data_IF_671084809706
#
_entry.id   IF_671084809706
#
_cell.length_a   1.000
_cell.length_b   1.000
_cell.length_c   1.000
_cell.angle_alpha   90.00
_cell.angle_beta   90.00
_cell.angle_gamma   90.00
#
_symmetry.space_group_name_H-M   'P 1'
#
loop_
_entity.id
_entity.type
_entity.pdbx_description
1 polymer ?
#
# COMPACT_ATOMS: atom_id res chain seq x y z
N UNK A 1 -83.25 -13.38 16.97
CA UNK A 1 -82.97 -12.58 15.93
C UNK A 1 -82.34 -13.07 15.29
N UNK A 2 -82.12 -14.13 14.48
CA UNK A 2 -82.80 -13.87 12.96
C UNK A 2 -81.85 -13.03 11.84
N UNK A 3 -81.39 -13.33 11.28
CA UNK A 3 -80.57 -13.13 10.14
C UNK A 3 -80.17 -11.53 9.61
N UNK A 4 -79.18 -11.48 8.43
CA UNK A 4 -79.37 -12.26 7.11
C UNK A 4 -77.66 -11.67 6.45
N UNK A 5 -76.85 -12.59 6.20
CA UNK A 5 -76.09 -11.94 4.75
C UNK A 5 -74.67 -11.61 5.06
N UNK A 6 -74.18 -11.94 3.90
CA UNK A 6 -73.85 -12.67 2.44
C UNK A 6 -72.24 -11.99 2.13
N UNK A 7 -71.68 -13.35 1.11
CA UNK A 7 -70.25 -12.91 0.05
C UNK A 7 -68.71 -12.97 1.00
N UNK A 8 -67.67 -13.73 0.49
CA UNK A 8 -67.32 -13.88 -0.94
C UNK A 8 -66.36 -14.91 -0.83
N UNK A 9 -66.21 -16.22 -0.93
CA UNK A 9 -64.98 -16.58 -1.15
C UNK A 9 -64.05 -16.48 -1.86
N UNK A 10 -62.50 -15.66 -1.98
CA UNK A 10 -62.05 -14.98 -2.57
C UNK A 10 -60.86 -16.75 -2.81
N UNK A 11 -61.15 -16.95 -3.92
CA UNK A 11 -59.59 -17.74 -4.46
C UNK A 11 -58.53 -17.30 -4.71
N UNK A 12 -57.40 -17.89 -3.74
CA UNK A 12 -56.34 -17.24 -4.05
C UNK A 12 -55.48 -17.88 -4.65
N UNK A 13 -55.35 -17.73 -6.18
CA UNK A 13 -54.39 -18.35 -7.02
C UNK A 13 -53.11 -17.96 -6.94
N UNK A 14 -52.44 -19.26 -5.94
CA UNK A 14 -50.64 -18.89 -6.17
C UNK A 14 -50.15 -19.53 -7.33
N UNK A 15 -49.67 -18.53 -7.95
CA UNK A 15 -49.09 -18.75 -9.25
C UNK A 15 -47.45 -19.33 -8.25
N UNK A 16 -47.91 -20.81 -8.86
CA UNK A 16 -45.98 -21.27 -8.64
C UNK A 16 -45.28 -21.37 -10.14
N UNK A 17 -44.59 -19.96 -10.14
CA UNK A 17 -43.34 -19.88 -11.02
C UNK A 17 -42.61 -21.18 -10.40
N UNK A 18 -41.77 -22.02 -11.26
CA UNK A 18 -41.07 -23.24 -11.46
C UNK A 18 -39.57 -22.21 -11.44
N UNK A 19 -39.28 -22.67 -10.59
CA UNK A 19 -37.46 -22.71 -10.05
C UNK A 19 -36.86 -23.51 -11.01
N UNK A 20 -36.09 -22.83 -12.08
CA UNK A 20 -35.08 -23.53 -12.71
C UNK A 20 -34.18 -24.01 -11.78
N UNK A 21 -33.37 -25.57 -11.86
CA UNK A 21 -32.97 -26.07 -11.06
C UNK A 21 -31.16 -25.39 -11.43
N UNK A 22 -30.96 -24.82 -9.79
CA UNK A 22 -29.43 -24.49 -9.70
C UNK A 22 -28.74 -25.37 -9.99
N UNK A 23 -28.04 -26.00 -10.77
CA UNK A 23 -26.67 -26.29 -11.02
C UNK A 23 -26.42 -26.02 -9.95
N UNK A 24 -25.41 -27.13 -9.06
CA UNK A 24 -24.52 -26.76 -7.80
C UNK A 24 -23.08 -26.87 -8.88
N UNK A 25 -22.56 -26.00 -8.37
CA UNK A 25 -21.36 -26.28 -9.00
C UNK A 25 -20.22 -26.92 -8.41
N UNK A 26 -19.35 -27.42 -8.92
CA UNK A 26 -18.63 -28.57 -8.18
C UNK A 26 -17.63 -27.06 -6.81
N UNK A 27 -17.66 -28.24 -5.63
CA UNK A 27 -17.04 -27.41 -4.43
C UNK A 27 -15.38 -27.43 -4.66
N UNK A 28 -15.22 -26.22 -4.78
CA UNK A 28 -13.33 -26.09 -4.81
C UNK A 28 -12.90 -26.74 -3.70
N UNK A 29 -12.03 -27.62 -3.09
CA UNK A 29 -11.75 -27.60 -1.72
C UNK A 29 -9.82 -27.35 -1.55
N UNK A 30 -10.00 -26.47 -0.82
CA UNK A 30 -8.65 -25.74 -0.07
C UNK A 30 -8.57 -24.27 0.62
N UNK A 31 -8.81 -24.62 1.87
CA UNK A 31 -7.65 -23.51 3.10
C UNK A 31 -8.81 -22.41 3.46
N UNK A 32 -8.76 -22.59 5.03
CA UNK A 32 -9.17 -21.66 5.59
C UNK A 32 -9.34 -20.03 5.95
N UNK A 33 -8.49 -19.10 4.80
CA UNK A 33 -8.10 -17.98 5.11
C UNK A 33 -8.41 -17.17 3.69
N UNK A 34 -9.83 -16.93 3.61
CA UNK A 34 -10.76 -16.35 2.34
C UNK A 34 -10.30 -15.47 1.92
N UNK A 35 -9.22 -15.43 1.04
CA UNK A 35 -8.68 -14.31 -0.04
C UNK A 35 -8.95 -15.01 -1.30
N UNK A 36 -10.12 -15.05 -2.39
CA UNK A 36 -9.74 -15.61 -3.17
C UNK A 36 -9.04 -15.04 -4.55
N UNK A 37 -7.71 -15.22 -4.31
CA UNK A 37 -6.73 -15.58 -5.98
C UNK A 37 -6.54 -16.96 -6.48
N UNK A 38 -7.20 -17.28 -6.94
CA UNK A 38 -6.87 -18.50 -8.36
C UNK A 38 -7.79 -19.22 -8.74
N UNK A 39 -8.25 -19.37 -10.21
CA UNK A 39 -8.42 -19.94 -11.13
C UNK A 39 -10.13 -20.23 -10.95
N UNK A 40 -11.41 -19.68 -10.08
CA UNK A 40 -12.49 -19.66 -10.06
C UNK A 40 -13.28 -18.31 -10.03
N UNK A 41 -12.77 -17.40 -10.46
CA UNK A 41 -13.20 -16.16 -10.11
C UNK A 41 -13.70 -15.94 -11.57
N UNK A 42 -15.16 -15.68 -11.99
CA UNK A 42 -15.76 -15.03 -12.98
C UNK A 42 -14.38 -14.16 -14.04
N UNK A 43 -14.15 -14.43 -15.22
CA UNK A 43 -13.10 -13.19 -15.88
C UNK A 43 -14.31 -12.12 -15.94
N UNK A 44 -14.48 -10.95 -15.19
CA UNK A 44 -14.79 -9.82 -15.77
C UNK A 44 -14.04 -9.24 -16.18
N UNK A 45 -14.40 -8.99 -17.87
CA UNK A 45 -13.99 -8.20 -19.02
C UNK A 45 -12.63 -7.34 -18.59
N UNK A 46 -11.21 -7.68 -18.51
CA UNK A 46 -10.22 -7.38 -18.61
C UNK A 46 -10.20 -5.81 -19.23
N UNK A 47 -10.66 -4.82 -18.48
CA UNK A 47 -10.55 -3.45 -19.34
C UNK A 47 -9.47 -3.40 -18.88
N UNK A 48 -8.70 -3.44 -20.05
CA UNK A 48 -6.98 -2.66 -19.78
C UNK A 48 -7.12 -1.03 -20.06
N UNK A 49 -7.54 -0.44 -18.92
CA UNK A 49 -6.73 0.83 -19.03
C UNK A 49 -5.69 0.55 -19.29
N UNK A 50 -4.99 0.56 -20.43
CA UNK A 50 -3.89 1.68 -20.83
C UNK A 50 -3.73 2.65 -20.00
N UNK A 51 -2.95 2.65 -18.81
CA UNK A 51 -2.48 3.68 -18.09
C UNK A 51 -2.91 4.93 -18.43
N UNK A 52 -3.59 5.94 -18.34
CA UNK A 52 -3.05 7.31 -18.21
C UNK A 52 -1.37 7.72 -17.72
N UNK A 53 -0.59 8.31 -18.94
CA UNK A 53 0.41 8.74 -18.02
C UNK A 53 0.63 9.15 -16.87
N UNK A 54 2.13 9.46 -15.96
CA UNK A 54 2.27 9.86 -14.61
C UNK A 54 1.30 10.77 -14.43
N UNK A 55 0.57 11.27 -13.20
CA UNK A 55 -0.50 12.11 -12.88
C UNK A 55 0.47 12.72 -11.87
N UNK A 56 -0.08 14.09 -11.66
CA UNK A 56 0.39 15.06 -10.14
C UNK A 56 -1.29 14.83 -9.18
N UNK A 57 -0.82 14.04 -8.99
CA UNK A 57 -1.95 13.78 -7.53
C UNK A 57 -1.76 14.78 -6.81
N UNK A 58 -3.17 15.68 -6.61
CA UNK A 58 -3.21 16.91 -5.41
C UNK A 58 -4.19 16.34 -4.54
N UNK A 59 -4.09 16.74 -3.19
CA UNK A 59 -5.35 16.51 -2.21
C UNK A 59 -5.83 15.43 -2.29
N UNK A 60 -6.50 14.86 -2.07
CA UNK A 60 -7.16 13.72 -1.93
C UNK A 60 -7.62 12.80 -2.82
N UNK A 61 -6.58 13.24 -4.21
CA UNK A 61 -6.65 12.39 -5.31
C UNK A 61 -5.27 11.35 -5.11
N UNK A 62 -5.78 9.87 -4.70
CA UNK A 62 -4.86 8.76 -4.43
C UNK A 62 -5.67 7.64 -5.50
N UNK A 63 -4.98 6.81 -6.16
CA UNK A 63 -5.42 5.80 -7.31
C UNK A 63 -5.89 4.63 -5.88
N UNK A 64 -6.66 3.94 -7.16
CA UNK A 64 -7.60 3.03 -6.49
C UNK A 64 -6.67 1.91 -6.22
N UNK A 65 -6.73 1.17 -5.40
CA UNK A 65 -5.92 -0.13 -5.04
C UNK A 65 -6.13 -0.96 -6.57
N UNK A 66 -7.27 -0.82 -7.28
CA UNK A 66 -7.32 -1.60 -8.53
C UNK A 66 -6.38 -1.22 -9.22
N UNK A 67 -6.00 -0.04 -9.15
CA UNK A 67 -5.01 0.37 -9.77
C UNK A 67 -3.60 0.03 -10.28
N UNK A 68 -3.41 -0.69 -9.31
CA UNK A 68 -1.88 -0.76 -8.96
C UNK A 68 -1.50 -2.04 -9.15
N UNK A 69 0.24 -2.12 -9.56
CA UNK A 69 0.41 -3.35 -10.51
C UNK A 69 0.89 -3.96 -9.00
N UNK A 70 0.39 -5.08 -9.12
CA UNK A 70 1.25 -6.14 -8.37
C UNK A 70 2.70 -6.43 -7.69
N UNK A 71 2.63 -6.45 -6.59
CA UNK A 71 4.06 -6.46 -5.94
C UNK A 71 5.34 -7.54 -6.48
N UNK A 72 4.97 -8.45 -7.78
CA UNK A 72 5.70 -8.80 -8.48
C UNK A 72 6.62 -8.05 -9.50
N UNK A 73 5.33 -7.44 -10.43
CA UNK A 73 5.21 -6.24 -11.30
C UNK A 73 6.36 -5.21 -10.57
N UNK A 74 5.95 -4.58 -9.35
CA UNK A 74 6.50 -3.64 -9.19
C UNK A 74 8.07 -4.22 -8.57
N UNK A 75 8.30 -5.46 -8.04
CA UNK A 75 9.65 -5.76 -7.49
C UNK A 75 10.65 -6.10 -8.45
N UNK A 76 9.89 -6.69 -10.22
CA UNK A 76 10.34 -6.59 -11.49
C UNK A 76 11.10 -5.30 -11.71
N UNK A 77 10.30 -4.13 -11.73
CA UNK A 77 10.59 -2.59 -12.21
C UNK A 77 11.52 -2.13 -11.24
N UNK A 78 11.72 -2.47 -10.17
CA UNK A 78 12.58 -2.23 -8.66
C UNK A 78 14.17 -2.64 -8.62
N UNK A 79 13.69 -4.12 -8.98
CA UNK A 79 15.07 -4.62 -8.82
C UNK A 79 16.32 -4.37 -9.20
N UNK A 80 16.37 -4.19 -10.37
CA UNK A 80 17.37 -3.91 -11.61
C UNK A 80 18.54 -2.24 -10.85
N UNK A 81 17.71 -1.37 -10.10
CA UNK A 81 17.90 -0.22 -9.22
C UNK A 81 18.55 -0.91 -7.87
N UNK A 82 17.52 -1.61 -7.48
CA UNK A 82 17.64 -2.04 -5.95
C UNK A 82 19.48 -2.86 -5.86
N UNK A 83 19.89 -3.98 -6.98
CA UNK A 83 20.31 -5.10 -6.86
C UNK A 83 22.05 -4.15 -7.71
N UNK A 84 21.95 -2.79 -7.64
CA UNK A 84 23.12 -2.06 -7.82
C UNK A 84 23.96 -1.90 -6.49
N UNK A 85 23.47 -2.22 -5.53
CA UNK A 85 23.63 -1.48 -4.13
C UNK A 85 23.75 -2.92 -3.04
N UNK A 86 22.83 -4.16 -3.71
CA UNK A 86 22.61 -5.08 -2.61
C UNK A 86 22.99 -6.28 -2.91
N UNK A 87 23.49 -7.44 -2.66
CA UNK A 87 24.08 -8.38 -2.76
C UNK A 87 22.70 -9.51 -2.80
N UNK A 88 22.83 -10.48 -3.48
CA UNK A 88 21.46 -11.63 -3.98
C UNK A 88 21.11 -12.20 -2.65
N UNK A 89 21.70 -12.14 -1.70
CA UNK A 89 21.36 -12.48 -0.18
C UNK A 89 20.47 -11.12 0.62
N UNK A 90 21.21 -10.06 0.46
CA UNK A 90 20.29 -9.13 1.15
C UNK A 90 18.93 -8.67 0.31
N UNK A 91 19.02 -8.36 -0.96
CA UNK A 91 17.77 -8.90 -1.96
C UNK A 91 16.89 -9.77 -1.72
N UNK A 92 16.95 -11.12 -1.42
CA UNK A 92 16.21 -11.80 -0.67
C UNK A 92 15.67 -11.55 1.17
N UNK A 93 16.29 -11.01 1.87
CA UNK A 93 16.16 -10.63 2.77
C UNK A 93 14.97 -9.59 2.71
N UNK A 94 15.52 -8.16 1.76
CA UNK A 94 14.46 -6.94 1.64
C UNK A 94 13.07 -7.79 1.35
N UNK A 95 13.18 -8.51 0.03
CA UNK A 95 11.48 -8.85 -0.59
C UNK A 95 11.21 -9.57 0.66
N UNK A 96 11.43 -10.80 1.68
CA UNK A 96 11.08 -11.36 2.71
C UNK A 96 10.45 -10.70 3.33
N UNK A 97 11.30 -9.55 4.00
CA UNK A 97 10.91 -8.58 5.26
C UNK A 97 9.89 -7.75 4.84
N UNK A 98 9.86 -7.29 3.67
CA UNK A 98 8.64 -6.60 3.27
C UNK A 98 7.31 -7.35 3.27
N UNK A 99 7.28 -8.13 2.72
CA UNK A 99 6.32 -9.19 3.01
C UNK A 99 5.74 -9.61 4.44
N UNK A 100 6.58 -9.70 5.18
CA UNK A 100 6.76 -9.76 6.96
C UNK A 100 5.64 -8.15 7.49
N UNK A 101 7.06 -7.36 7.35
CA UNK A 101 6.18 -6.35 8.08
C UNK A 101 4.80 -5.66 7.19
N UNK A 102 4.47 -5.69 5.95
CA UNK A 102 3.02 -5.42 5.38
C UNK A 102 1.97 -6.08 5.56
N UNK A 103 2.04 -7.54 6.34
CA UNK A 103 1.22 -8.13 7.24
C UNK A 103 1.49 -8.05 8.69
N UNK A 104 2.31 -7.37 9.10
CA UNK A 104 2.33 -7.20 10.66
C UNK A 104 1.73 -5.69 10.86
N UNK A 105 1.69 -4.42 9.55
CA UNK A 105 1.28 -3.78 9.82
C UNK A 105 -0.07 -3.60 9.35
N UNK A 106 -1.03 -4.63 8.19
CA UNK A 106 -1.98 -4.60 7.82
C UNK A 106 -2.38 -3.49 6.50
N UNK A 107 -1.05 -3.67 5.75
CA UNK A 107 -0.80 -2.72 4.91
C UNK A 107 -0.36 -3.34 3.28
N UNK A 108 -1.24 -2.82 2.10
CA UNK A 108 0.05 -3.74 0.97
C UNK A 108 1.23 -3.60 0.84
N UNK A 109 1.95 -4.77 0.65
CA UNK A 109 3.38 -4.67 0.91
C UNK A 109 3.67 -4.05 -0.51
N UNK A 110 3.23 -3.55 -2.24
CA UNK A 110 3.06 -2.76 -2.83
C UNK A 110 3.77 -1.03 -2.31
N UNK A 111 3.47 -0.56 -1.18
CA UNK A 111 3.15 0.39 -0.67
C UNK A 111 4.56 0.71 0.36
N UNK A 112 5.27 -0.44 0.75
CA UNK A 112 6.71 -0.56 1.13
C UNK A 112 7.24 -0.76 0.60
N UNK A 113 7.40 -1.62 -0.78
CA UNK A 113 8.59 -1.39 -1.72
C UNK A 113 8.57 -0.04 -2.29
N UNK A 114 7.51 0.77 -3.06
CA UNK A 114 7.39 2.16 -3.39
C UNK A 114 7.58 3.21 -2.50
N UNK A 115 7.55 3.10 -0.86
CA UNK A 115 8.15 3.79 0.05
C UNK A 115 9.32 3.95 0.15
N UNK A 116 10.04 2.50 0.00
CA UNK A 116 11.24 2.34 0.25
C UNK A 116 12.21 2.76 -0.89
N UNK A 117 11.75 2.45 -2.48
CA UNK A 117 12.33 3.18 -2.95
C UNK A 117 12.25 4.66 -3.11
N UNK A 118 11.59 5.26 -2.82
CA UNK A 118 11.78 6.65 -2.68
C UNK A 118 12.22 7.39 -1.48
N UNK A 119 12.49 6.63 -0.30
CA UNK A 119 13.37 6.70 1.06
C UNK A 119 14.65 6.65 1.02
N UNK A 120 15.20 5.18 -0.25
CA UNK A 120 16.34 4.78 -0.10
C UNK A 120 16.70 4.44 -0.98
N UNK A 121 15.96 4.43 -2.52
CA UNK A 121 16.40 3.47 -3.55
C UNK A 121 16.71 1.97 -3.44
N UNK A 122 15.78 1.24 -1.93
CA UNK A 122 16.17 -0.09 -1.58
C UNK A 122 17.32 -0.34 -1.53
N UNK A 123 18.34 0.56 -1.29
CA UNK A 123 19.47 0.57 -0.70
C UNK A 123 20.21 0.74 0.63
N UNK A 124 20.36 -1.01 1.29
CA UNK A 124 20.58 -1.08 2.62
C UNK A 124 22.08 0.15 3.54
N UNK A 125 22.33 0.67 2.39
CA UNK A 125 23.78 1.74 2.95
C UNK A 125 23.48 2.77 2.87
N UNK A 126 22.44 3.02 2.44
CA UNK A 126 21.68 4.90 2.15
C UNK A 126 22.41 5.82 3.61
N UNK A 127 22.75 6.68 3.28
CA UNK A 127 22.59 7.84 4.39
C UNK A 127 21.49 8.62 4.14
N UNK A 128 21.46 9.16 5.46
CA UNK A 128 20.06 9.63 6.25
C UNK A 128 20.42 10.64 4.84
N UNK A 129 18.93 10.78 4.84
CA UNK A 129 18.53 12.05 3.54
C UNK A 129 18.12 13.89 4.55
N UNK A 130 17.56 13.54 5.30
CA UNK A 130 17.73 14.15 5.99
C UNK A 130 18.89 14.65 7.47
N UNK A 131 19.69 13.95 7.41
CA UNK A 131 20.98 13.38 8.33
C UNK A 131 20.15 13.00 9.71
N UNK A 132 18.98 12.55 10.09
CA UNK A 132 18.43 11.66 11.36
C UNK A 132 18.22 10.51 10.79
N UNK A 133 17.41 10.37 9.75
CA UNK A 133 16.81 8.97 9.41
C UNK A 133 17.45 8.08 8.67
N UNK A 134 18.19 7.08 9.21
CA UNK A 134 18.33 6.15 8.87
C UNK A 134 17.89 5.08 8.14
N UNK A 135 18.37 4.27 7.48
CA UNK A 135 18.25 2.64 6.92
C UNK A 135 16.85 3.12 5.82
N UNK A 136 16.51 1.40 5.28
CA UNK A 136 15.50 1.20 4.49
C UNK A 136 14.50 1.97 3.94
N UNK A 137 13.99 2.64 5.26
CA UNK A 137 12.78 3.37 5.17
C UNK A 137 12.69 4.42 5.92
N UNK A 138 14.23 4.67 6.24
CA UNK A 138 14.40 6.16 6.23
C UNK A 138 13.77 6.74 7.76
N UNK A 139 13.70 6.07 8.72
CA UNK A 139 12.99 6.36 9.76
C UNK A 139 13.83 6.56 11.57
N UNK A 140 13.16 7.53 11.75
CA UNK A 140 14.30 7.87 13.26
C UNK A 140 14.65 6.89 13.92
N UNK A 141 15.54 6.56 14.73
CA UNK A 141 15.94 5.59 15.52
C UNK A 141 15.88 4.13 15.13
N UNK A 142 15.66 4.36 13.66
CA UNK A 142 16.42 2.64 12.80
C UNK A 142 17.52 2.34 12.90
N UNK A 143 17.86 1.21 13.13
CA UNK A 143 19.30 0.66 12.37
C UNK A 143 19.68 1.20 11.35
N UNK A 144 20.84 0.91 11.01
CA UNK A 144 21.80 1.20 9.39
C UNK A 144 22.87 0.08 8.94
N UNK A 145 23.21 -0.13 7.97
CA UNK A 145 24.05 -0.99 7.54
C UNK A 145 25.04 0.19 6.42
N UNK A 146 24.86 1.61 6.88
CA UNK A 146 25.95 2.59 6.52
C UNK A 146 27.08 1.71 6.87
N UNK A 147 28.29 1.95 6.21
CA UNK A 147 29.78 1.54 6.31
C UNK A 147 29.91 0.25 6.38
N UNK A 148 28.74 -1.08 6.10
CA UNK A 148 28.93 -2.18 5.78
C UNK A 148 29.50 -2.61 4.55
N UNK A 149 30.52 -3.23 4.06
CA UNK A 149 30.84 -3.60 2.77
C UNK A 149 29.76 -4.57 2.24
N UNK A 150 30.13 -4.33 0.97
CA UNK A 150 28.68 -4.83 -0.07
C UNK A 150 28.61 -6.27 0.27
N UNK A 151 26.81 -6.85 0.41
CA UNK A 151 26.94 -8.08 0.76
C UNK A 151 27.03 -8.32 2.64
N UNK A 152 27.76 -7.26 3.27
CA UNK A 152 27.80 -7.49 4.52
C UNK A 152 26.79 -7.31 5.89
N UNK A 153 25.52 -6.79 5.13
CA UNK A 153 24.67 -6.17 5.77
C UNK A 153 23.80 -7.32 6.63
N UNK A 154 23.57 -7.33 8.03
CA UNK A 154 23.00 -8.67 8.54
C UNK A 154 21.42 -8.89 8.27
N UNK A 155 20.78 -9.78 8.20
CA UNK A 155 19.71 -10.24 7.75
C UNK A 155 18.47 -8.94 8.79
N UNK A 156 19.23 -9.92 9.85
CA UNK A 156 18.40 -9.20 11.14
C UNK A 156 18.19 -7.69 11.04
N UNK A 157 19.56 -7.13 10.79
CA UNK A 157 18.98 -5.05 10.68
C UNK A 157 18.79 -5.06 9.25
N UNK A 158 18.37 -6.14 8.42
CA UNK A 158 17.65 -5.33 7.33
C UNK A 158 16.28 -5.91 7.27
N UNK A 159 15.75 -6.40 8.42
CA UNK A 159 14.63 -7.20 8.91
C UNK A 159 14.39 -5.73 10.07
N UNK A 160 14.51 -5.16 10.39
CA UNK A 160 14.98 -4.24 11.48
C UNK A 160 14.74 -2.84 11.09
N UNK A 161 15.42 -2.23 9.67
CA UNK A 161 15.42 -1.22 9.00
C UNK A 161 13.81 -1.44 8.15
N UNK A 162 13.07 -2.45 8.06
CA UNK A 162 11.90 -2.61 7.25
C UNK A 162 10.63 -2.61 8.86
N UNK A 163 10.95 -3.03 9.42
CA UNK A 163 10.43 -2.97 10.75
C UNK A 163 9.97 -1.55 11.45
N UNK A 164 11.49 -0.87 11.44
CA UNK A 164 10.96 0.74 11.75
C UNK A 164 9.99 0.90 11.22
N UNK A 165 10.09 0.91 10.13
CA UNK A 165 9.36 1.73 8.91
C UNK A 165 7.65 1.23 9.15
N UNK A 166 7.36 -0.10 9.37
CA UNK A 166 6.10 -0.32 9.31
C UNK A 166 5.38 -0.11 10.78
N UNK A 167 6.51 -0.01 11.64
CA UNK A 167 5.21 -0.36 13.08
C UNK A 167 6.18 0.97 14.12
N UNK A 168 6.89 1.26 13.72
CA UNK A 168 7.93 2.90 13.91
C UNK A 168 8.81 2.30 14.89
N UNK A 169 9.65 2.97 15.54
CA UNK A 169 10.52 2.96 16.58
C UNK A 169 9.80 3.68 17.50
N UNK A 170 11.07 3.73 18.90
CA UNK A 170 10.50 4.36 19.96
C UNK A 170 10.62 6.32 19.78
N UNK A 171 10.86 6.33 18.61
CA UNK A 171 11.46 7.65 18.21
C UNK A 171 10.47 8.33 17.36
N UNK A 172 9.73 7.54 16.72
CA UNK A 172 8.77 7.79 15.09
C UNK A 172 7.51 6.67 15.11
N UNK A 173 6.60 7.57 14.74
CA UNK A 173 5.92 6.50 14.22
C UNK A 173 5.51 5.87 12.92
N UNK A 174 5.18 4.83 12.95
CA UNK A 174 5.10 3.56 11.90
C UNK A 174 4.33 3.77 10.36
N UNK A 175 3.94 3.09 9.85
CA UNK A 175 2.79 3.07 9.01
C UNK A 175 1.47 2.59 9.29
N UNK A 176 1.71 1.70 10.29
CA UNK A 176 0.71 1.09 10.84
C UNK A 176 0.04 1.90 11.72
N UNK A 177 0.95 2.92 12.42
CA UNK A 177 0.44 3.91 13.33
C UNK A 177 -0.37 5.10 12.55
N UNK A 178 0.21 5.53 11.40
CA UNK A 178 -0.19 7.05 10.73
C UNK A 178 -1.75 6.38 9.86
N UNK A 179 -1.85 4.86 9.42
CA UNK A 179 -2.86 4.37 8.37
C UNK A 179 -4.51 3.86 9.24
N UNK A 180 -3.83 3.85 10.78
CA UNK A 180 -5.02 3.58 11.63
C UNK A 180 -5.59 4.83 12.44
N UNK A 181 -4.91 6.32 12.46
CA UNK A 181 -5.10 7.44 12.40
C UNK A 181 -5.69 8.09 11.70
N UNK A 182 -5.36 7.79 10.49
CA UNK A 182 -5.55 8.61 9.13
C UNK A 182 -7.21 7.76 8.85
N UNK A 183 -7.71 6.86 9.13
CA UNK A 183 -9.09 6.33 9.05
C UNK A 183 -8.85 5.42 7.89
N UNK A 184 -7.33 4.26 7.67
CA UNK A 184 -7.24 3.55 6.65
C UNK A 184 -7.40 4.27 5.49
N UNK A 185 -7.00 5.50 5.17
CA UNK A 185 -6.88 6.41 3.96
C UNK A 185 -5.27 6.18 3.84
N UNK A 186 -4.67 5.51 2.26
CA UNK A 186 -3.66 5.18 2.14
C UNK A 186 -2.52 6.83 2.09
N UNK A 187 -3.44 7.85 1.20
CA UNK A 187 -2.64 9.08 0.95
C UNK A 187 -2.69 9.64 2.07
N UNK A 188 -3.66 10.11 3.22
CA UNK A 188 -2.97 10.73 4.55
C UNK A 188 -2.23 9.82 5.21
N UNK A 189 -2.10 8.50 5.20
CA UNK A 189 -1.17 7.50 5.73
C UNK A 189 0.52 8.09 5.33
N UNK A 190 0.55 8.13 4.07
CA UNK A 190 1.53 8.50 3.54
C UNK A 190 2.34 10.03 3.92
N UNK A 191 1.25 11.13 3.55
CA UNK A 191 1.45 12.09 4.21
C UNK A 191 1.67 12.30 5.69
N UNK A 192 1.40 11.63 6.65
CA UNK A 192 1.31 11.41 7.88
C UNK A 192 2.98 10.64 8.02
N UNK A 193 3.04 9.83 7.32
CA UNK A 193 4.86 8.91 7.32
C UNK A 193 5.62 9.90 6.83
N UNK A 194 5.44 10.61 5.88
CA UNK A 194 6.90 11.58 5.58
C UNK A 194 6.90 12.82 5.92
N UNK A 195 5.90 13.64 7.02
CA UNK A 195 5.77 14.52 8.06
C UNK A 195 5.26 14.62 8.83
N UNK A 196 5.60 13.46 9.33
CA UNK A 196 4.66 13.57 11.13
C UNK A 196 3.15 13.68 11.39
N UNK A 197 2.60 14.41 10.18
CA UNK A 197 1.33 14.83 10.26
C UNK A 197 0.73 15.31 9.29
N UNK A 198 -0.64 15.42 9.12
CA UNK A 198 -1.32 15.78 8.16
C UNK A 198 -2.30 17.43 8.34
N UNK A 199 -1.53 18.74 7.65
CA UNK A 199 -1.77 20.04 7.82
C UNK A 199 -3.22 20.15 7.41
N UNK A 200 -3.36 19.48 6.24
CA UNK A 200 -4.69 19.95 5.71
C UNK A 200 -5.17 17.90 5.10
N UNK A 201 -5.89 17.67 5.48
CA UNK A 201 -6.33 16.33 5.14
C UNK A 201 -7.17 16.39 3.67
N UNK A 202 -7.60 17.60 2.98
CA UNK A 202 -8.22 17.92 1.41
C UNK A 202 -7.10 18.46 0.81
N UNK A 203 -5.47 18.89 1.25
CA UNK A 203 -4.67 19.28 0.34
C UNK A 203 -3.39 18.35 1.15
N UNK A 204 -3.50 17.32 0.53
CA UNK A 204 -2.18 16.51 1.20
C UNK A 204 -0.32 16.81 0.54
N UNK A 205 -0.64 17.72 -0.44
CA UNK A 205 0.50 18.40 -1.28
C UNK A 205 1.38 19.43 -0.01
N UNK A 206 0.52 19.90 0.98
CA UNK A 206 0.55 21.04 2.14
C UNK A 206 1.23 20.01 3.16
N UNK A 207 2.51 20.90 3.34
CA UNK A 207 3.04 20.13 4.45
C UNK A 207 3.99 21.37 5.52
N UNK A 208 4.23 21.09 6.62
CA UNK A 208 5.54 22.13 7.74
C UNK A 208 7.09 21.37 7.54
N UNK A 209 7.21 20.10 7.25
CA UNK A 209 8.09 19.41 6.83
C UNK A 209 8.08 18.10 5.96
N UNK A 210 9.19 17.87 5.17
CA UNK A 210 8.94 16.66 4.60
C UNK A 210 8.72 16.85 3.23
N UNK A 211 8.66 16.11 2.05
CA UNK A 211 7.98 16.01 0.67
C UNK A 211 6.84 16.27 0.34
N UNK A 212 6.50 17.67 0.00
CA UNK A 212 5.28 18.34 -0.93
C UNK A 212 4.89 17.32 -2.28
N UNK A 213 5.37 16.24 -2.66
CA UNK A 213 5.34 15.87 -3.94
C UNK A 213 5.11 14.09 -3.22
N UNK A 214 5.15 13.60 -2.12
CA UNK A 214 5.49 12.59 -1.72
C UNK A 214 4.31 11.80 -2.04
N UNK A 215 2.95 12.38 -2.04
CA UNK A 215 1.64 11.41 -2.26
C UNK A 215 1.68 10.60 -3.73
N UNK A 216 1.72 11.80 -4.27
CA UNK A 216 1.59 11.56 -5.96
C UNK A 216 2.82 10.81 -6.20
N UNK A 217 4.43 11.14 -5.77
CA UNK A 217 5.06 10.05 -5.97
C UNK A 217 5.11 8.77 -5.69
N UNK A 218 4.68 8.71 -4.78
CA UNK A 218 4.38 6.74 -4.43
C UNK A 218 3.02 6.55 -4.95
N UNK A 219 2.07 7.07 -5.37
CA UNK A 219 0.67 6.90 -6.01
C UNK A 219 1.14 6.27 -7.06
N UNK A 220 2.35 7.60 -7.85
CA UNK A 220 2.72 7.36 -9.29
C UNK A 220 3.60 5.96 -9.72
N UNK A 221 4.21 5.39 -8.48
CA UNK A 221 5.19 4.85 -8.52
C UNK A 221 4.46 3.00 -8.40
N UNK A 222 3.13 3.20 -7.31
CA UNK A 222 2.41 2.25 -7.52
C UNK A 222 1.87 1.47 -8.83
N UNK A 223 1.76 2.69 -10.07
CA UNK A 223 1.09 1.84 -11.15
C UNK A 223 2.50 1.92 -11.97
N UNK A 224 3.52 1.68 -11.59
CA UNK A 224 4.87 1.57 -12.52
C UNK A 224 5.16 2.86 -13.20
N UNK A 225 4.96 4.00 -12.55
CA UNK A 225 5.18 4.93 -13.73
C UNK A 225 6.43 5.69 -12.53
N UNK A 226 6.93 6.43 -13.42
CA UNK A 226 8.05 7.68 -12.62
C UNK A 226 7.41 9.00 -12.90
N UNK A 227 7.56 9.36 -11.70
CA UNK A 227 6.77 10.34 -10.98
C UNK A 227 6.94 11.76 -11.67
N UNK A 228 6.52 12.51 -12.37
CA UNK A 228 6.35 13.91 -12.57
C UNK A 228 7.13 14.99 -11.68
N UNK A 229 8.16 15.70 -12.60
CA UNK A 229 8.74 16.46 -11.69
C UNK A 229 8.06 18.00 -11.96
N UNK A 230 7.15 18.32 -12.82
CA UNK A 230 6.60 19.57 -13.24
C UNK A 230 5.18 19.68 -12.67
N UNK A 231 4.98 19.48 -11.64
CA UNK A 231 3.75 19.42 -10.94
C UNK A 231 3.34 20.78 -10.24
N UNK A 232 4.22 21.61 -10.10
CA UNK A 232 4.41 22.81 -9.09
C UNK A 232 3.99 22.43 -7.58
N UNK A 233 4.78 21.52 -6.95
CA UNK A 233 5.07 21.37 -5.83
C UNK A 233 5.87 22.03 -5.38
N UNK A 234 5.73 22.53 -4.07
CA UNK A 234 6.35 23.60 -3.32
C UNK A 234 8.16 22.69 -2.94
N UNK A 235 9.16 22.68 -2.24
CA UNK A 235 10.63 22.49 -2.57
C UNK A 235 10.12 21.80 -0.77
N UNK A 236 11.00 20.85 -0.53
CA UNK A 236 10.78 19.62 0.34
C UNK A 236 11.54 20.81 1.18
N UNK A 237 10.78 20.12 2.62
CA UNK A 237 11.34 20.76 3.67
C UNK A 237 11.98 20.23 5.10
N UNK A 238 13.08 20.45 5.32
CA UNK A 238 14.17 19.38 6.19
C UNK A 238 13.14 18.96 7.69
N UNK A 239 13.47 17.75 8.23
CA UNK A 239 12.47 17.73 9.43
C UNK A 239 13.56 18.00 10.30
N UNK A 240 13.20 19.18 11.47
CA UNK A 240 13.79 19.13 12.37
C UNK A 240 14.95 18.15 13.13
N UNK A 241 14.69 16.87 13.28
CA UNK A 241 15.28 15.97 13.45
C UNK A 241 15.98 15.70 14.74
N UNK A 242 14.48 16.40 15.94
CA UNK A 242 14.93 16.22 17.50
C UNK A 242 13.89 15.76 18.01
#
# INVERSE_FOLDING_TARGET
>A
MLLKSILALQVLALSLTAASPINKAPACPGEPNGYETGKCARSLPRYQSQAAGPVCYKGTQFPAAEEWLSFNELWAINSPVMSKFNSKSEMNAIKKYIGEAAAAAGIDKGIFLTIMMQESRGNVRTVAGDGVTPGLMQALGSPSCLGTPFGGCPDSTIRAMIFAGALGTGQTEGLSTCFKKNRRQYGPMLRCYNSGSVVDPLRLEIVNFGTPSYVSDVANRLRGLEPRRDCGFDAATPSPGY
#
